data_IF_612067224641
#
_entry.id   IF_612067224641
#
_cell.length_a   1.000
_cell.length_b   1.000
_cell.length_c   1.000
_cell.angle_alpha   90.00
_cell.angle_beta   90.00
_cell.angle_gamma   90.00
#
_symmetry.space_group_name_H-M   'P 1'
#
loop_
_entity.id
_entity.type
_entity.pdbx_description
1 polymer ?
#
# COMPACT_ATOMS: atom_id res chain seq x y z
N UNK A 1 -9.99 2.71 8.43
CA UNK A 1 -8.59 2.39 8.06
C UNK A 1 -8.36 3.32 6.51
N UNK A 2 -8.91 3.46 5.64
CA UNK A 2 -8.75 4.94 4.86
C UNK A 2 -8.22 5.67 5.53
N UNK A 3 -8.84 7.26 6.20
CA UNK A 3 -8.37 7.84 7.14
C UNK A 3 -6.60 7.72 7.29
N UNK A 4 -6.65 6.55 7.73
CA UNK A 4 -5.03 6.08 8.59
C UNK A 4 -4.23 6.18 7.51
N UNK A 5 -4.70 5.31 5.88
CA UNK A 5 -3.98 5.57 4.71
C UNK A 5 -3.89 6.73 4.63
N UNK A 6 -4.45 7.60 4.05
CA UNK A 6 -4.55 9.20 3.79
C UNK A 6 -3.44 9.95 4.78
N UNK A 7 -3.41 9.26 6.04
CA UNK A 7 -1.75 10.02 6.91
C UNK A 7 -1.01 9.94 6.29
N UNK A 8 -1.16 8.49 6.55
CA UNK A 8 0.67 7.31 6.13
C UNK A 8 0.78 8.43 5.00
N UNK A 9 0.22 7.99 3.63
CA UNK A 9 0.30 8.92 2.43
C UNK A 9 1.36 10.39 2.59
N UNK A 10 0.48 11.22 3.87
CA UNK A 10 1.13 12.69 3.79
C UNK A 10 1.87 12.40 4.68
N UNK A 11 2.39 11.90 5.48
CA UNK A 11 3.75 11.74 6.47
C UNK A 11 4.70 11.21 5.83
N UNK A 12 4.46 10.08 4.65
CA UNK A 12 5.61 9.53 3.84
C UNK A 12 6.28 10.68 2.41
N UNK A 13 5.20 11.67 2.36
CA UNK A 13 5.04 12.77 1.69
C UNK A 13 5.88 13.66 1.85
N UNK A 14 6.11 14.07 3.41
CA UNK A 14 6.62 15.01 4.22
C UNK A 14 8.01 14.54 4.25
N UNK A 15 8.11 13.44 4.96
CA UNK A 15 9.33 13.17 5.40
C UNK A 15 9.95 13.02 4.03
N UNK A 16 9.94 12.22 2.79
CA UNK A 16 10.28 12.23 1.60
C UNK A 16 10.90 13.63 1.40
N UNK A 17 10.07 14.91 1.34
CA UNK A 17 11.01 16.35 1.37
C UNK A 17 11.96 16.32 1.84
N UNK A 18 11.93 16.28 3.54
CA UNK A 18 13.08 16.40 4.07
C UNK A 18 14.20 15.53 4.30
N UNK A 19 13.65 14.29 3.99
CA UNK A 19 14.84 13.11 4.07
C UNK A 19 15.95 13.25 2.44
N UNK A 20 15.40 13.65 1.57
CA UNK A 20 15.40 13.55 0.51
C UNK A 20 15.92 15.18 -0.29
N UNK A 21 16.05 16.06 0.64
CA UNK A 21 16.38 17.53 0.21
C UNK A 21 17.70 17.76 -0.78
N UNK A 22 18.72 16.63 -1.14
CA UNK A 22 19.97 16.98 -1.55
C UNK A 22 19.69 16.43 -3.28
N UNK A 23 18.59 15.37 -3.29
CA UNK A 23 18.40 15.26 -4.54
C UNK A 23 17.87 15.97 -5.28
N UNK A 24 18.05 16.22 -6.96
CA UNK A 24 17.21 17.24 -7.74
C UNK A 24 15.95 17.72 -6.96
N UNK A 25 15.80 18.85 -7.10
CA UNK A 25 14.58 20.19 -7.20
C UNK A 25 13.53 19.36 -8.07
N UNK A 26 13.62 18.99 -9.62
CA UNK A 26 12.97 18.65 -10.31
C UNK A 26 12.00 17.12 -10.22
N UNK A 27 13.31 16.43 -10.08
CA UNK A 27 12.75 14.93 -9.05
C UNK A 27 12.05 14.60 -7.91
N UNK A 28 12.09 15.65 -6.78
CA UNK A 28 11.23 15.28 -5.76
C UNK A 28 9.80 16.26 -6.05
N UNK A 29 9.82 17.45 -6.64
CA UNK A 29 8.84 18.00 -7.09
C UNK A 29 7.83 17.05 -7.79
N UNK A 30 8.36 16.39 -8.63
CA UNK A 30 7.75 15.45 -9.66
C UNK A 30 7.35 14.18 -8.62
N UNK A 31 8.11 13.70 -7.82
CA UNK A 31 7.48 12.39 -6.85
C UNK A 31 6.17 13.39 -6.08
N UNK A 32 6.08 14.49 -5.68
CA UNK A 32 5.47 14.82 -4.93
C UNK A 32 4.51 15.47 -5.78
N UNK A 33 3.85 15.73 -6.65
CA UNK A 33 2.87 15.70 -7.64
C UNK A 33 2.49 14.43 -7.99
N UNK A 34 3.35 13.35 -8.13
CA UNK A 34 2.57 11.89 -8.48
C UNK A 34 1.88 11.69 -6.98
N UNK A 35 2.84 12.05 -5.91
CA UNK A 35 2.23 11.77 -4.71
C UNK A 35 0.84 11.98 -4.25
N UNK A 36 0.62 13.38 -4.61
CA UNK A 36 -0.71 13.99 -3.98
C UNK A 36 -1.92 14.04 -5.35
N UNK A 37 -1.38 13.12 -6.59
CA UNK A 37 -2.49 12.51 -7.37
C UNK A 37 -2.98 11.51 -6.23
N UNK A 38 -2.06 10.29 -5.82
CA UNK A 38 -2.38 9.35 -5.43
C UNK A 38 -3.38 9.65 -3.77
N UNK A 39 -2.71 10.77 -3.38
CA UNK A 39 -4.23 11.22 -1.83
C UNK A 39 -5.45 11.52 -2.47
N UNK A 40 -5.06 12.33 -3.44
CA UNK A 40 -6.65 12.79 -4.23
C UNK A 40 -7.44 11.78 -4.61
N UNK A 41 -6.61 10.66 -4.79
CA UNK A 41 -7.93 9.47 -5.55
C UNK A 41 -8.09 8.80 -4.21
N UNK A 42 -7.32 8.60 -2.85
CA UNK A 42 -8.15 8.01 -1.67
C UNK A 42 -9.35 8.95 -1.24
N UNK A 43 -8.54 10.73 -1.47
CA UNK A 43 -9.95 11.41 -0.66
C UNK A 43 -10.71 11.23 -1.29
N UNK A 44 -11.33 11.39 -2.63
CA UNK A 44 -12.22 10.89 -3.21
C UNK A 44 -13.16 9.71 -3.30
N UNK A 45 -12.52 8.53 -3.32
CA UNK A 45 -12.75 7.15 -2.52
C UNK A 45 -13.82 7.77 -1.32
N UNK A 46 -13.11 8.12 -0.20
CA UNK A 46 -13.84 8.85 0.82
C UNK A 46 -14.82 9.45 1.34
N UNK A 47 -14.63 9.99 0.19
CA UNK A 47 -15.52 10.97 0.39
C UNK A 47 -16.73 10.81 -0.21
N UNK A 48 -17.12 9.97 -1.41
CA UNK A 48 -17.90 9.57 -2.21
C UNK A 48 -18.69 7.78 -2.02
N UNK A 49 -17.56 7.01 -1.91
CA UNK A 49 -17.45 5.87 -1.36
C UNK A 49 -17.91 5.10 -0.15
N UNK A 50 -16.95 5.90 0.90
CA UNK A 50 -16.77 5.44 2.18
C UNK A 50 -16.37 6.28 2.75
N UNK A 51 -17.58 7.32 3.17
CA UNK A 51 -17.42 8.94 4.07
C UNK A 51 -17.98 8.02 5.31
N UNK A 52 -16.41 7.76 6.43
CA UNK A 52 -16.79 7.50 7.69
C UNK A 52 -17.24 8.70 8.57
N UNK A 53 -18.33 9.99 8.12
CA UNK A 53 -18.82 11.12 8.92
C UNK A 53 -20.50 10.66 8.44
N UNK A 54 -20.74 9.48 7.33
CA UNK A 54 -22.23 9.88 7.12
C UNK A 54 -23.16 9.21 8.31
N UNK A 55 -24.05 9.65 8.63
CA UNK A 55 -24.97 9.34 9.70
C UNK A 55 -25.95 8.64 9.31
N UNK A 56 -26.51 7.72 10.14
CA UNK A 56 -27.52 6.49 9.81
C UNK A 56 -28.88 7.29 10.16
N UNK A 57 -30.20 6.81 9.56
CA UNK A 57 -31.28 7.56 9.89
C UNK A 57 -32.36 6.31 9.37
N UNK A 58 -33.06 6.17 10.69
CA UNK A 58 -33.18 6.81 11.80
C UNK A 58 -31.65 6.18 12.34
N UNK A 59 -31.68 7.23 13.92
CA UNK A 59 -30.44 6.92 14.88
C UNK A 59 -30.73 5.73 15.47
N UNK A 60 -30.01 5.18 15.42
CA UNK A 60 -30.07 3.71 16.17
C UNK A 60 -29.88 3.99 18.35
N UNK A 61 -30.25 3.72 18.72
CA UNK A 61 -30.28 3.23 20.66
C UNK A 61 -28.95 3.39 20.99
N UNK A 62 -28.53 2.40 20.11
CA UNK A 62 -27.13 1.80 20.47
C UNK A 62 -25.87 1.74 19.57
N UNK A 63 -24.40 1.72 20.09
CA UNK A 63 -24.08 0.80 18.68
C UNK A 63 -23.94 -0.27 18.07
N UNK A 64 -23.42 -1.35 17.43
CA UNK A 64 -23.61 -2.75 17.16
C UNK A 64 -22.37 -3.28 18.61
N UNK A 65 -21.97 -2.36 19.08
CA UNK A 65 -20.04 -3.01 19.27
C UNK A 65 -19.05 -3.34 18.15
N UNK A 66 -18.19 -3.74 18.53
CA UNK A 66 -16.96 -4.57 17.86
C UNK A 66 -17.24 -5.91 17.92
N UNK A 67 -17.30 -6.73 16.55
CA UNK A 67 -17.15 -7.94 17.03
C UNK A 67 -16.05 -8.83 17.77
N UNK A 68 -16.43 -9.63 18.87
CA UNK A 68 -15.55 -10.66 20.01
C UNK A 68 -14.16 -11.23 19.42
N UNK A 69 -14.25 -11.30 18.14
CA UNK A 69 -13.12 -12.08 17.53
C UNK A 69 -12.11 -10.66 16.97
N UNK A 70 -12.65 -9.89 16.87
CA UNK A 70 -12.22 -8.48 16.55
C UNK A 70 -11.41 -7.91 17.68
N UNK A 71 -11.81 -7.92 18.49
CA UNK A 71 -11.48 -7.32 19.83
C UNK A 71 -9.71 -8.26 20.58
N UNK A 72 -9.13 -8.31 19.44
CA UNK A 72 -7.66 -8.70 19.85
C UNK A 72 -6.58 -7.68 19.59
N UNK A 73 -5.34 -7.72 20.81
CA UNK A 73 -4.66 -6.99 20.57
C UNK A 73 -3.57 -6.73 19.42
N UNK A 74 -3.81 -7.79 19.09
CA UNK A 74 -2.62 -8.27 18.02
C UNK A 74 -3.58 -7.84 16.63
N UNK A 75 -4.81 -8.26 16.39
CA UNK A 75 -5.24 -7.83 15.35
C UNK A 75 -5.55 -5.82 15.25
N UNK A 76 -5.45 -5.56 16.52
CA UNK A 76 -5.15 -3.96 16.50
C UNK A 76 -4.34 -3.26 16.12
N UNK A 77 -3.37 -4.14 16.36
CA UNK A 77 -1.54 -3.47 15.41
C UNK A 77 -1.57 -3.91 14.03
N UNK A 78 -1.64 -5.59 13.70
CA UNK A 78 -1.81 -5.86 12.39
C UNK A 78 -1.76 -5.24 11.22
N UNK A 79 -3.17 -4.43 11.51
CA UNK A 79 -3.83 -3.50 10.35
C UNK A 79 -2.37 -2.18 10.02
N UNK A 80 -2.62 -2.04 11.15
CA UNK A 80 -1.35 -0.44 11.05
C UNK A 80 -0.23 -1.21 10.43
N UNK A 81 0.53 -1.67 10.94
CA UNK A 81 1.86 -2.22 10.78
C UNK A 81 1.62 -2.66 8.88
N UNK A 82 0.50 -3.33 8.65
CA UNK A 82 0.57 -3.67 7.03
C UNK A 82 0.24 -2.58 6.25
N UNK A 83 -0.55 -1.66 6.68
CA UNK A 83 -1.06 -0.59 6.03
C UNK A 83 0.23 1.08 5.42
N UNK A 84 1.65 0.68 7.07
CA UNK A 84 2.45 1.07 6.92
C UNK A 84 3.57 0.30 5.53
N UNK A 85 3.51 -0.53 5.68
CA UNK A 85 3.91 -1.51 4.04
C UNK A 85 3.28 -1.44 2.62
N UNK A 86 2.00 -1.65 3.07
CA UNK A 86 0.97 -1.41 1.97
C UNK A 86 0.97 0.06 0.72
N UNK A 87 0.64 0.88 1.74
CA UNK A 87 0.68 2.21 1.29
C UNK A 87 1.72 3.15 1.55
N UNK A 88 2.84 2.59 2.08
CA UNK A 88 3.98 3.07 1.87
C UNK A 88 4.81 2.98 0.35
N UNK A 89 4.41 1.77 -0.19
CA UNK A 89 5.19 1.41 -1.55
C UNK A 89 5.15 2.65 -2.62
N UNK A 90 3.51 3.71 -2.53
CA UNK A 90 3.04 4.68 -2.91
C UNK A 90 4.48 5.71 -3.23
N UNK A 91 5.35 5.65 -2.16
CA UNK A 91 6.46 6.57 -2.30
C UNK A 91 7.27 6.68 -3.38
N UNK A 92 7.57 5.11 -3.55
CA UNK A 92 8.60 4.79 -4.44
C UNK A 92 8.06 4.98 -5.92
N UNK A 93 6.63 4.25 -5.73
CA UNK A 93 5.98 3.77 -7.04
C UNK A 93 6.07 5.76 -7.46
N UNK A 94 5.77 6.40 -6.73
CA UNK A 94 5.73 8.18 -7.64
C UNK A 94 7.09 8.36 -7.97
N UNK A 95 8.34 8.16 -6.60
CA UNK A 95 9.28 8.08 -7.46
C UNK A 95 9.93 7.75 -8.47
N UNK A 96 9.84 6.82 -8.97
CA UNK A 96 10.58 5.71 -10.23
C UNK A 96 9.50 6.55 -11.35
N UNK A 97 7.94 7.31 -11.33
CA UNK A 97 7.40 7.79 -12.38
C UNK A 97 8.41 9.56 -12.61
N UNK A 98 8.66 9.92 -11.94
CA UNK A 98 9.20 10.81 -11.82
C UNK A 98 10.57 11.28 -12.05
N UNK A 99 11.98 9.47 -11.71
CA UNK A 99 12.66 9.54 -12.75
C UNK A 99 12.96 9.17 -13.91
N UNK A 100 11.90 8.42 -14.35
CA UNK A 100 11.67 8.62 -15.83
C UNK A 100 11.08 10.17 -16.03
N UNK A 101 10.24 10.68 -15.83
CA UNK A 101 10.12 12.32 -16.16
C UNK A 101 11.63 13.12 -16.36
N UNK A 102 11.84 13.11 -15.01
CA UNK A 102 13.47 14.03 -14.98
C UNK A 102 14.25 13.17 -15.57
N UNK A 103 14.43 12.02 -16.20
CA UNK A 103 15.97 10.89 -16.50
C UNK A 103 17.13 11.44 -15.64
N UNK A 104 16.63 11.21 -13.83
CA UNK A 104 17.03 10.58 -12.97
C UNK A 104 17.08 9.38 -12.70
N UNK A 105 18.61 9.03 -12.68
CA UNK A 105 18.41 7.42 -12.55
C UNK A 105 19.67 6.67 -12.11
N UNK A 106 20.05 5.95 -12.02
CA UNK A 106 21.17 4.75 -11.73
C UNK A 106 21.51 5.06 -10.22
N UNK A 107 22.61 4.64 -9.63
CA UNK A 107 22.79 4.91 -8.18
C UNK A 107 22.47 5.95 -7.41
N UNK A 108 22.27 7.20 -7.77
CA UNK A 108 21.39 8.44 -7.35
C UNK A 108 20.25 7.85 -7.04
N UNK A 109 19.41 7.62 -8.01
CA UNK A 109 17.90 7.21 -7.91
C UNK A 109 17.94 6.47 -7.00
N UNK A 110 18.46 5.00 -7.21
CA UNK A 110 18.77 3.89 -5.83
C UNK A 110 18.85 4.11 -4.50
N UNK A 111 19.84 5.31 -4.29
CA UNK A 111 20.23 5.96 -2.88
C UNK A 111 18.42 6.64 -2.21
N UNK A 112 17.96 7.59 -3.15
CA UNK A 112 16.34 7.77 -2.74
C UNK A 112 15.90 7.53 -2.61
N UNK A 113 15.67 6.42 -2.55
CA UNK A 113 14.31 5.11 -2.35
C UNK A 113 14.74 3.95 -1.55
N UNK A 114 15.87 3.52 -1.50
CA UNK A 114 16.31 2.33 -1.01
C UNK A 114 16.13 2.02 0.70
N UNK A 115 15.83 3.23 1.13
CA UNK A 115 15.77 2.90 2.57
C UNK A 115 14.04 3.14 2.71
N UNK A 116 13.26 3.87 1.81
CA UNK A 116 11.46 3.44 1.22
C UNK A 116 11.19 2.24 1.64
N UNK A 117 11.57 1.71 0.59
CA UNK A 117 11.65 0.05 0.23
C UNK A 117 12.06 -0.76 1.51
N UNK A 118 12.88 -0.50 1.97
CA UNK A 118 13.45 -1.26 3.69
C UNK A 118 12.29 -1.30 4.24
N UNK A 119 12.06 0.35 4.92
CA UNK A 119 10.91 0.80 5.63
C UNK A 119 9.62 0.13 5.36
N UNK A 120 9.05 0.07 4.15
CA UNK A 120 7.40 -0.67 3.96
C UNK A 120 7.70 -2.25 3.91
N UNK A 121 9.07 -2.69 3.39
CA UNK A 121 9.14 -4.30 3.17
C UNK A 121 9.45 -4.52 4.80
N UNK A 122 9.80 -4.10 5.66
CA UNK A 122 10.36 -4.42 6.95
C UNK A 122 8.39 -4.62 7.79
N UNK A 123 8.19 -2.71 7.63
CA UNK A 123 6.27 -3.38 8.46
C UNK A 123 5.41 -4.01 7.94
N UNK A 124 5.60 -4.36 6.25
CA UNK A 124 4.69 -5.44 5.97
C UNK A 124 5.54 -7.05 6.60
N UNK A 125 6.55 -7.31 6.41
CA UNK A 125 6.97 -8.47 7.18
C UNK A 125 6.55 -8.80 8.71
N UNK A 126 6.50 -7.74 9.38
CA UNK A 126 5.82 -7.43 10.29
C UNK A 126 4.54 -7.46 10.48
N UNK A 127 3.83 -6.93 9.76
CA UNK A 127 2.17 -7.01 9.53
C UNK A 127 1.36 -8.34 9.21
N UNK A 128 2.45 -9.04 8.31
CA UNK A 128 2.05 -10.18 8.00
C UNK A 128 2.29 -11.77 9.09
N UNK A 129 3.45 -11.15 9.59
CA UNK A 129 4.05 -12.26 11.42
C UNK A 129 2.72 -12.39 12.02
N UNK A 130 2.18 -10.90 12.51
CA UNK A 130 1.71 -10.63 13.75
C UNK A 130 0.24 -11.10 13.30
N UNK A 131 -0.44 -10.86 12.01
CA UNK A 131 -1.54 -11.52 11.35
C UNK A 131 -1.47 -13.13 11.19
N UNK A 132 -0.59 -13.57 11.24
CA UNK A 132 0.07 -15.19 11.28
C UNK A 132 -0.27 -15.64 12.73
N UNK A 133 0.15 -14.57 13.84
CA UNK A 133 0.05 -14.81 15.04
C UNK A 133 -1.08 -14.82 15.65
N UNK A 134 -2.04 -14.10 15.15
CA UNK A 134 -3.10 -13.83 15.63
C UNK A 134 -4.31 -14.85 14.94
N UNK A 135 -4.45 -15.45 13.64
CA UNK A 135 -4.82 -16.22 13.11
C UNK A 135 -4.77 -17.67 13.61
N UNK A 136 -3.57 -18.03 14.07
CA UNK A 136 -3.15 -19.28 14.82
C UNK A 136 -4.00 -19.35 15.38
N UNK A 137 -4.14 -17.94 16.84
CA UNK A 137 -4.66 -18.50 18.28
C UNK A 137 -6.10 -18.64 18.30
N UNK A 138 -6.82 -17.57 17.59
CA UNK A 138 -8.31 -16.82 17.30
C UNK A 138 -9.14 -17.37 16.31
N UNK A 139 -8.45 -18.24 15.23
CA UNK A 139 -9.72 -18.75 13.58
C UNK A 139 -9.27 -20.01 13.55
N UNK A 140 -8.46 -21.15 14.68
CA UNK A 140 -8.62 -22.52 15.12
C UNK A 140 -8.10 -22.93 13.64
N UNK A 141 -7.56 -22.55 12.75
CA UNK A 141 -6.90 -23.11 11.47
C UNK A 141 -5.44 -24.26 11.63
N UNK A 142 -5.34 -24.26 12.83
CA UNK A 142 -4.02 -25.16 13.48
C UNK A 142 -2.88 -24.78 12.61
N UNK A 143 -2.42 -23.87 12.20
CA UNK A 143 -1.79 -23.02 11.73
C UNK A 143 -1.43 -22.14 11.12
N UNK A 144 -0.07 -21.06 11.45
CA UNK A 144 0.16 -20.22 10.96
C UNK A 144 0.09 -19.02 9.31
N UNK A 145 -0.44 -20.06 8.43
CA UNK A 145 -0.90 -19.64 6.76
C UNK A 145 -1.75 -20.61 6.72
N UNK A 146 -2.84 -19.96 6.16
CA UNK A 146 -4.10 -20.98 5.45
C UNK A 146 -3.90 -20.73 3.80
N UNK A 147 -3.09 -19.94 3.58
CA UNK A 147 -3.39 -20.02 1.94
C UNK A 147 -4.69 -19.24 1.13
N UNK A 148 -4.95 -18.65 2.50
CA UNK A 148 -6.57 -17.66 2.26
C UNK A 148 -6.04 -16.43 1.34
N UNK A 149 -7.45 -16.22 0.38
CA UNK A 149 -6.92 -15.29 -0.77
C UNK A 149 -6.63 -14.21 0.00
N UNK A 150 -6.88 -13.18 0.66
CA UNK A 150 -6.74 -12.41 1.09
C UNK A 150 -5.10 -12.57 1.79
N UNK A 151 -4.61 -13.71 2.65
CA UNK A 151 -3.27 -13.31 3.12
C UNK A 151 -2.20 -13.41 1.87
N UNK A 152 -2.70 -14.43 0.69
CA UNK A 152 -1.80 -14.43 -0.41
C UNK A 152 -2.25 -12.76 -0.95
N UNK A 153 -2.96 -11.83 -1.38
CA UNK A 153 -2.97 -10.82 -1.85
C UNK A 153 -2.07 -9.65 -1.00
N UNK A 154 -2.05 -10.05 0.27
CA UNK A 154 -0.49 -9.58 0.76
C UNK A 154 0.52 -9.68 0.78
N UNK A 155 0.84 -11.11 0.32
CA UNK A 155 2.29 -11.57 -0.18
C UNK A 155 2.76 -11.43 -1.17
N UNK A 156 1.82 -10.41 -2.06
CA UNK A 156 2.56 -10.78 -3.55
C UNK A 156 3.29 -8.82 -3.77
N UNK A 157 2.69 -8.10 -2.76
CA UNK A 157 3.52 -6.75 -3.13
C UNK A 157 4.93 -6.85 -2.01
N UNK A 158 4.75 -7.97 -0.99
CA UNK A 158 5.81 -8.41 -0.30
C UNK A 158 7.34 -9.24 -1.36
N UNK A 159 6.58 -10.02 -1.90
CA UNK A 159 8.03 -10.23 -3.15
C UNK A 159 8.25 -9.34 -3.98
N UNK A 160 7.34 -8.09 -4.56
CA UNK A 160 7.67 -7.81 -5.05
C UNK A 160 9.02 -6.91 -4.66
N UNK A 161 8.64 -6.45 -3.30
CA UNK A 161 9.39 -5.66 -2.48
C UNK A 161 10.68 -6.31 -2.12
N UNK A 162 10.86 -7.40 -2.07
CA UNK A 162 12.03 -8.02 -1.80
C UNK A 162 13.19 -8.27 -3.01
N UNK A 163 11.84 -8.63 -4.38
CA UNK A 163 12.61 -8.54 -5.50
C UNK A 163 13.87 -7.06 -5.56
N UNK A 164 12.88 -5.74 -5.33
CA UNK A 164 13.54 -4.53 -5.03
C UNK A 164 14.50 -4.29 -4.97
N UNK A 165 14.42 -4.74 -3.36
CA UNK A 165 15.65 -4.41 -2.49
C UNK A 165 17.07 -5.16 -3.20
N UNK A 166 16.99 -6.32 -3.56
CA UNK A 166 18.32 -6.48 -4.30
C UNK A 166 18.70 -6.61 -5.47
N UNK A 167 17.40 -5.92 -6.54
CA UNK A 167 17.67 -4.93 -7.89
C UNK A 167 18.50 -3.73 -7.03
N UNK A 168 17.78 -2.99 -6.22
CA UNK A 168 18.08 -1.63 -5.85
C UNK A 168 19.69 -2.02 -5.54
N UNK A 169 20.40 -2.61 -4.47
CA UNK A 169 21.79 -3.57 -4.18
C UNK A 169 22.44 -3.43 -5.77
N UNK A 170 21.85 -4.15 -6.62
CA UNK A 170 22.27 -4.42 -8.33
C UNK A 170 23.08 -2.92 -8.53
N UNK A 171 21.94 -2.13 -8.64
CA UNK A 171 21.65 -0.46 -9.46
C UNK A 171 22.55 0.20 -8.53
N UNK A 172 23.05 -0.15 -7.27
CA UNK A 172 23.66 1.08 -6.69
C UNK A 172 24.80 0.83 -7.03
N UNK A 173 25.67 -0.34 -6.75
CA UNK A 173 27.00 -1.12 -7.28
C UNK A 173 27.47 -1.20 -8.43
N UNK A 174 26.91 -1.82 -9.12
CA UNK A 174 26.81 -2.17 -10.95
C UNK A 174 26.33 -0.88 -11.56
N UNK A 175 25.63 -0.47 -11.26
CA UNK A 175 24.36 0.59 -12.35
C UNK A 175 23.87 -0.31 -13.04
N UNK A 176 23.18 -1.02 -13.31
CA UNK A 176 22.77 -2.58 -13.46
C UNK A 176 21.23 -2.42 -13.05
N UNK A 177 20.13 -2.79 -14.07
CA UNK A 177 18.97 -3.14 -13.68
C UNK A 177 18.02 -2.15 -13.73
N UNK A 178 18.16 -1.35 -13.98
CA UNK A 178 17.52 0.51 -13.56
C UNK A 178 16.18 0.03 -13.97
N UNK A 179 16.03 -0.14 -15.54
CA UNK A 179 14.70 -0.90 -15.49
C UNK A 179 13.45 -1.55 -15.22
N UNK A 180 14.47 -2.59 -14.69
CA UNK A 180 13.77 -3.53 -13.66
C UNK A 180 13.54 -3.19 -12.26
N UNK A 181 14.30 -2.18 -12.00
CA UNK A 181 13.85 -1.48 -10.47
C UNK A 181 12.32 -0.63 -10.81
N UNK A 182 12.43 -0.01 -11.67
CA UNK A 182 11.31 1.01 -12.31
C UNK A 182 10.23 -0.02 -12.23
N UNK A 183 10.19 -1.14 -12.92
CA UNK A 183 8.85 -1.93 -12.74
C UNK A 183 8.72 -2.32 -11.80
N UNK A 184 9.59 -2.77 -10.99
CA UNK A 184 9.15 -3.46 -9.68
C UNK A 184 8.61 -2.32 -8.47
N UNK A 185 9.19 -0.83 -8.62
CA UNK A 185 8.75 0.13 -8.12
C UNK A 185 7.19 0.34 -8.37
N UNK A 186 6.67 0.30 -9.84
CA UNK A 186 5.64 0.60 -10.13
C UNK A 186 4.73 -0.63 -9.77
N UNK A 187 4.87 -1.73 -9.96
CA UNK A 187 4.48 -3.13 -9.93
C UNK A 187 4.06 -3.41 -7.85
N UNK A 188 4.80 -3.18 -7.15
CA UNK A 188 4.17 -3.25 -5.65
C UNK A 188 3.68 -2.05 -5.08
N UNK A 189 3.38 -1.22 -5.84
CA UNK A 189 2.34 -0.25 -5.31
C UNK A 189 0.86 -0.55 -6.12
N UNK A 190 1.22 -1.31 -7.72
CA UNK A 190 -0.04 -1.86 -8.09
C UNK A 190 -0.52 -2.88 -7.49
N UNK A 191 0.05 -4.00 -7.10
CA UNK A 191 -0.35 -5.11 -6.62
C UNK A 191 -0.92 -5.22 -4.55
N UNK A 192 -0.35 -3.85 -4.37
CA UNK A 192 -1.16 -3.44 -2.89
C UNK A 192 -2.42 -2.75 -3.38
N UNK A 193 -2.44 -2.57 -4.15
CA UNK A 193 -4.15 -1.53 -4.33
C UNK A 193 -5.17 -2.42 -5.15
N UNK A 194 -4.11 -3.63 -5.61
CA UNK A 194 -4.93 -4.75 -6.43
C UNK A 194 -5.55 -5.85 -5.35
N UNK A 195 -4.10 -6.32 -4.24
CA UNK A 195 -4.87 -6.31 -2.73
C UNK A 195 -6.36 -5.97 -2.27
N UNK A 196 -6.38 -4.59 -2.73
CA UNK A 196 -7.61 -3.83 -1.75
C UNK A 196 -8.58 -3.87 -2.33
N UNK A 197 -8.23 -3.96 -3.76
CA UNK A 197 -9.31 -4.09 -5.35
C UNK A 197 -10.31 -5.49 -4.62
N UNK A 198 -9.27 -6.75 -4.38
CA UNK A 198 -9.60 -7.57 -4.46
C UNK A 198 -10.67 -7.97 -2.79
N UNK A 199 -9.98 -7.41 -1.28
CA UNK A 199 -10.29 -7.55 -0.28
C UNK A 199 -11.92 -6.44 -0.46
N UNK A 200 -12.43 -5.86 -0.81
CA UNK A 200 -13.30 -4.40 -0.86
C UNK A 200 -13.98 -4.58 -2.41
N UNK A 201 -13.70 -5.62 -2.82
CA UNK A 201 -14.80 -6.12 -4.35
C UNK A 201 -16.02 -6.93 -3.97
N UNK A 202 -15.98 -7.83 -3.06
CA UNK A 202 -16.38 -9.11 -2.48
C UNK A 202 -16.41 -10.18 -3.64
N UNK A 203 -15.59 -10.24 -4.23
CA UNK A 203 -15.23 -11.06 -5.35
C UNK A 203 -14.84 -12.55 -4.81
N UNK A 204 -13.79 -12.47 -3.69
CA UNK A 204 -13.37 -13.33 -2.93
C UNK A 204 -13.88 -13.67 -1.28
N UNK A 205 -13.97 -14.91 -1.59
CA UNK A 205 -14.63 -15.47 -0.25
C UNK A 205 -13.26 -15.93 0.53
N UNK A 206 -13.29 -14.87 1.41
CA UNK A 206 -12.50 -15.15 3.23
C UNK A 206 -13.22 -14.31 4.68
N UNK A 207 -12.53 -14.88 5.31
CA UNK A 207 -12.79 -14.19 6.91
C UNK A 207 -12.51 -12.74 6.40
N UNK A 208 -11.62 -12.52 5.73
CA UNK A 208 -10.87 -10.82 6.10
C UNK A 208 -11.83 -10.04 4.72
N UNK A 209 -12.61 -10.65 4.06
CA UNK A 209 -13.16 -9.81 3.23
C UNK A 209 -14.34 -8.71 3.90
N UNK A 210 -14.65 -7.45 3.20
CA UNK A 210 -15.97 -6.63 3.99
C UNK A 210 -17.25 -7.47 3.08
N UNK A 211 -18.10 -7.14 3.68
CA UNK A 211 -19.47 -6.88 3.01
C UNK A 211 -19.69 -6.98 1.67
N UNK A 212 -20.17 -7.36 0.60
CA UNK A 212 -19.90 -7.05 -0.96
C UNK A 212 -20.84 -5.35 -1.31
N UNK A 213 -20.28 -4.48 -1.61
CA UNK A 213 -20.17 -3.68 -2.41
C UNK A 213 -19.41 -2.99 -3.32
N UNK A 214 -20.27 -3.38 -4.52
CA UNK A 214 -19.93 -3.16 -5.90
C UNK A 214 -19.57 -1.93 -5.82
N UNK A 215 -19.94 -1.10 -5.30
CA UNK A 215 -19.94 0.89 -5.96
C UNK A 215 -18.01 0.78 -5.52
N UNK A 216 -17.48 0.03 -4.06
CA UNK A 216 -16.47 0.56 -3.53
C UNK A 216 -15.46 -0.44 -4.29
N UNK A 217 -15.94 -1.60 -5.00
CA UNK A 217 -14.88 -2.33 -6.10
C UNK A 217 -14.73 -1.59 -7.29
N UNK A 218 -15.87 -1.23 -8.13
CA UNK A 218 -15.90 -0.52 -9.04
C UNK A 218 -14.58 0.96 -8.93
N UNK A 219 -15.25 1.89 -8.38
CA UNK A 219 -14.00 2.51 -7.71
C UNK A 219 -12.76 2.50 -7.78
N UNK A 220 -12.10 1.32 -7.03
CA UNK A 220 -11.31 0.65 -7.18
C UNK A 220 -10.68 0.44 -8.23
N UNK A 221 -11.35 -0.32 -8.57
CA UNK A 221 -10.97 -0.63 -10.31
C UNK A 221 -10.48 0.16 -11.11
N UNK A 222 -11.14 1.41 -11.22
CA UNK A 222 -11.33 2.58 -12.21
C UNK A 222 -9.91 2.68 -11.57
N UNK A 223 -9.55 3.21 -10.15
CA UNK A 223 -8.50 4.00 -9.80
C UNK A 223 -7.24 3.49 -10.30
N UNK A 224 -6.95 2.01 -10.21
CA UNK A 224 -5.86 0.83 -10.30
C UNK A 224 -5.69 1.31 -12.13
N UNK A 225 -6.91 1.02 -12.83
CA UNK A 225 -6.62 1.28 -13.89
C UNK A 225 -6.17 2.35 -14.68
N UNK A 226 -6.61 3.76 -14.36
CA UNK A 226 -5.44 5.02 -14.15
C UNK A 226 -4.31 5.03 -13.99
N UNK A 227 -3.73 4.41 -12.65
CA UNK A 227 -2.29 3.94 -12.09
C UNK A 227 -2.16 3.16 -13.55
N UNK A 228 -2.56 2.14 -13.74
CA UNK A 228 -1.86 1.17 -14.57
C UNK A 228 -1.49 2.14 -16.06
N UNK A 229 -2.31 2.92 -16.75
CA UNK A 229 -2.10 3.64 -17.87
C UNK A 229 -1.41 4.69 -17.26
N UNK A 230 -1.22 5.27 -16.34
CA UNK A 230 -0.30 6.23 -16.32
C UNK A 230 1.19 5.92 -15.79
N UNK A 231 0.80 4.70 -15.85
CA UNK A 231 2.63 4.47 -15.63
C UNK A 231 3.23 3.51 -16.73
N UNK A 232 2.56 3.28 -18.09
CA UNK A 232 3.02 2.82 -19.36
C UNK A 232 2.73 4.27 -19.96
N UNK A 233 2.83 5.50 -19.95
CA UNK A 233 2.71 6.35 -20.89
C UNK A 233 3.55 7.51 -20.05
#
# INVERSE_FOLDING_TARGET
SLLLWIIILTIFSFLFLIINKHHPKNYRIYTLIIQNILILGFLFFVLFNSNPFSSITPIPNEGLGLNPILQDPALAIHPPLLYVGFVGSSIYFSAAMASIITNYSGKFFSQSIKNWVLVSWSFQSLGILVGSIWAYYELGWGGFWFWDPVENASLLPWFAMTALLHSLIVLEKRNLLYFWVIILCLLTFILSVTGTFLVRSGILNSVHTFANDPSRGLYILIFLTLMIFGSVL
#
